data_IF_452014194221
#
_entry.id   IF_452014194221
#
_cell.length_a   1.000
_cell.length_b   1.000
_cell.length_c   1.000
_cell.angle_alpha   90.00
_cell.angle_beta   90.00
_cell.angle_gamma   90.00
#
_symmetry.space_group_name_H-M   'P 1'
#
loop_
_entity.id
_entity.type
_entity.pdbx_description
1 polymer ?
#
# COMPACT_ATOMS: atom_id res chain seq x y z
N UNK A 1 -18.47 -31.41 15.89
CA UNK A 1 -18.55 -29.79 15.33
C UNK A 1 -17.75 -29.20 14.92
N UNK A 2 -17.34 -28.53 13.54
CA UNK A 2 -16.32 -28.04 13.10
C UNK A 2 -16.47 -26.39 13.11
N UNK A 3 -15.88 -25.21 13.40
CA UNK A 3 -16.40 -24.20 13.28
C UNK A 3 -15.07 -23.33 12.28
N UNK A 4 -15.22 -22.47 11.21
CA UNK A 4 -14.62 -21.96 10.66
C UNK A 4 -14.78 -20.46 10.47
N UNK A 5 -13.62 -19.86 10.31
CA UNK A 5 -13.22 -18.05 10.00
C UNK A 5 -12.61 -18.12 9.04
N UNK A 6 -13.71 -17.53 7.97
CA UNK A 6 -13.10 -16.91 6.65
C UNK A 6 -13.14 -15.38 6.31
N UNK A 7 -12.26 -14.50 7.37
CA UNK A 7 -12.80 -13.25 7.53
C UNK A 7 -11.91 -12.88 6.14
N UNK A 8 -10.28 -12.96 6.28
CA UNK A 8 -9.72 -12.59 4.63
C UNK A 8 -10.32 -12.95 3.39
N UNK A 9 -10.47 -14.41 3.72
CA UNK A 9 -11.27 -15.17 2.32
C UNK A 9 -12.58 -14.28 1.42
N UNK A 10 -13.16 -13.72 2.62
CA UNK A 10 -14.47 -13.18 2.34
C UNK A 10 -14.35 -11.88 1.82
N UNK A 11 -13.39 -10.98 2.44
CA UNK A 11 -13.24 -9.52 2.02
C UNK A 11 -12.20 -9.32 1.66
N UNK A 12 -10.68 -9.80 1.68
CA UNK A 12 -9.61 -9.83 1.05
C UNK A 12 -9.52 -8.79 -0.12
N UNK A 13 -10.48 -9.63 -1.10
CA UNK A 13 -10.41 -9.20 -2.49
C UNK A 13 -11.50 -8.04 -3.02
N UNK A 14 -11.78 -7.15 -2.18
CA UNK A 14 -12.21 -6.06 -1.87
C UNK A 14 -11.51 -5.10 -1.51
N UNK A 15 -10.60 -4.97 -1.77
CA UNK A 15 -9.54 -3.83 -0.91
C UNK A 15 -8.76 -3.88 -2.03
N UNK A 16 -7.88 -2.21 -1.90
CA UNK A 16 -6.47 -2.11 -2.73
C UNK A 16 -6.20 -0.84 -2.11
N UNK A 17 -4.92 -1.46 -2.35
CA UNK A 17 -4.00 0.20 -1.36
C UNK A 17 -3.17 0.69 -2.65
N UNK A 18 -3.36 1.74 -2.61
CA UNK A 18 -2.29 3.03 -3.80
C UNK A 18 -1.24 3.47 -2.96
N UNK A 19 -0.26 3.43 -3.80
CA UNK A 19 0.80 4.12 -3.31
C UNK A 19 1.60 5.24 -4.49
N UNK A 20 1.77 6.25 -4.12
CA UNK A 20 2.36 7.13 -5.16
C UNK A 20 4.09 6.73 -5.04
N UNK A 21 4.78 6.63 -5.80
CA UNK A 21 6.04 6.63 -5.89
C UNK A 21 6.95 7.86 -6.23
N UNK A 22 7.45 8.51 -4.90
CA UNK A 22 8.07 10.02 -4.40
C UNK A 22 9.40 10.34 -4.73
N UNK A 23 10.35 8.64 -5.10
CA UNK A 23 11.69 8.98 -4.67
C UNK A 23 12.39 7.23 -5.52
N UNK A 24 13.67 7.91 -6.23
CA UNK A 24 14.21 6.63 -6.39
C UNK A 24 15.59 6.41 -5.96
N UNK A 25 16.13 5.44 -5.61
CA UNK A 25 17.85 5.23 -4.87
C UNK A 25 18.45 4.30 -5.80
N UNK A 26 19.34 4.04 -6.47
CA UNK A 26 20.06 3.27 -6.59
C UNK A 26 21.55 2.82 -5.58
N UNK A 27 20.90 1.34 -5.32
CA UNK A 27 22.37 1.22 -4.45
C UNK A 27 23.38 0.72 -4.90
N UNK A 28 23.24 0.04 -6.22
CA UNK A 28 24.29 -0.95 -6.49
C UNK A 28 23.75 -0.51 -8.16
N UNK A 29 24.76 -1.43 -9.13
CA UNK A 29 24.47 -1.72 -10.07
C UNK A 29 23.24 -2.89 -10.42
N UNK A 30 22.61 -3.19 -9.81
CA UNK A 30 21.27 -4.31 -9.61
C UNK A 30 20.45 -4.15 -8.45
N UNK A 31 20.47 -3.16 -8.28
CA UNK A 31 19.44 -2.58 -6.55
C UNK A 31 18.79 -1.59 -7.10
N UNK A 32 17.61 -1.33 -7.61
CA UNK A 32 17.19 -0.13 -7.51
C UNK A 32 15.79 -0.01 -6.79
N UNK A 33 15.97 1.02 -5.92
CA UNK A 33 14.67 1.18 -4.99
C UNK A 33 14.30 2.22 -5.02
N UNK A 34 12.94 2.06 -5.10
CA UNK A 34 11.47 3.39 -5.56
C UNK A 34 10.96 3.04 -3.91
N UNK A 35 11.03 4.55 -3.76
CA UNK A 35 10.20 5.20 -1.80
C UNK A 35 8.91 5.36 -2.84
N UNK A 36 8.30 4.58 -1.26
CA UNK A 36 6.50 5.26 -1.48
C UNK A 36 6.22 6.49 -0.55
N UNK A 37 5.77 7.25 -0.76
CA UNK A 37 4.50 8.42 0.08
C UNK A 37 3.86 7.80 1.30
N UNK A 38 4.24 6.55 1.82
CA UNK A 38 3.64 6.15 2.80
C UNK A 38 4.84 4.69 3.56
N UNK A 39 3.82 4.26 4.39
CA UNK A 39 4.45 2.78 4.88
C UNK A 39 4.10 2.04 4.97
N UNK A 40 4.91 0.79 4.65
CA UNK A 40 4.29 -0.48 4.87
C UNK A 40 4.19 -1.05 6.21
N UNK A 41 5.16 -0.29 7.02
CA UNK A 41 4.51 -0.63 8.17
C UNK A 41 2.98 -0.24 9.12
N UNK A 42 2.92 0.95 8.27
CA UNK A 42 1.32 1.21 8.96
C UNK A 42 -0.02 1.11 8.03
N UNK A 43 0.66 0.81 6.89
CA UNK A 43 -0.74 0.97 6.11
C UNK A 43 -0.84 -0.74 5.76
N UNK A 44 0.15 -1.19 5.48
CA UNK A 44 -0.36 -3.11 5.17
C UNK A 44 0.42 -3.62 5.91
N UNK A 45 0.21 -3.81 7.46
CA UNK A 45 0.98 -4.04 8.38
C UNK A 45 0.97 -5.89 8.74
N UNK A 46 0.20 -6.45 7.64
CA UNK A 46 0.55 -8.32 7.79
C UNK A 46 1.85 -8.32 6.74
N UNK A 47 2.38 -6.76 5.94
CA UNK A 47 3.93 -7.37 5.18
C UNK A 47 4.40 -7.93 6.17
N UNK A 48 4.99 -6.80 7.11
CA UNK A 48 5.90 -7.43 7.73
C UNK A 48 5.64 -8.49 9.02
N UNK A 49 4.51 -8.21 9.97
CA UNK A 49 3.60 -9.09 11.24
C UNK A 49 3.29 -10.52 10.59
N UNK A 50 3.07 -11.10 9.30
CA UNK A 50 3.03 -12.61 8.70
C UNK A 50 3.52 -12.78 7.40
N UNK A 51 4.30 -11.60 7.24
CA UNK A 51 5.11 -11.73 5.65
C UNK A 51 3.53 -12.48 4.40
N UNK A 52 2.67 -11.67 4.81
CA UNK A 52 1.50 -11.58 3.66
C UNK A 52 2.29 -11.24 2.23
N UNK A 53 1.51 -12.11 1.34
CA UNK A 53 2.41 -11.63 -0.07
C UNK A 53 0.80 -10.71 -0.80
N UNK A 54 0.66 -9.93 -1.67
CA UNK A 54 0.32 -8.73 -1.87
C UNK A 54 0.22 -9.27 -3.51
N UNK A 55 -0.76 -9.33 -4.52
CA UNK A 55 -1.15 -8.77 -5.69
C UNK A 55 -0.30 -7.21 -5.77
N UNK A 56 1.10 -7.00 -6.66
CA UNK A 56 1.45 -5.60 -6.75
C UNK A 56 1.03 -5.84 -8.59
N UNK A 57 0.87 -4.58 -8.67
CA UNK A 57 0.64 -4.04 -10.00
C UNK A 57 0.86 -2.43 -9.99
N UNK A 58 1.24 -1.98 -11.47
CA UNK A 58 1.87 -0.79 -11.67
C UNK A 58 0.31 -0.31 -12.34
N UNK A 59 0.02 1.20 -11.78
CA UNK A 59 -1.21 1.80 -12.34
C UNK A 59 -1.51 2.55 -13.24
N UNK A 60 -0.50 2.94 -13.66
CA UNK A 60 -0.07 3.73 -15.10
C UNK A 60 1.27 3.66 -15.62
N UNK A 61 1.76 3.89 -16.80
CA UNK A 61 3.11 3.68 -17.50
C UNK A 61 3.02 2.70 -17.35
N UNK A 62 2.17 1.62 -18.27
CA UNK A 62 2.19 0.22 -18.33
C UNK A 62 3.28 -0.44 -19.68
N UNK A 63 3.39 1.01 -20.68
CA UNK A 63 3.74 1.07 -21.64
C UNK A 63 5.31 1.22 -21.76
N UNK A 64 6.15 1.47 -20.99
CA UNK A 64 6.95 1.82 -20.24
C UNK A 64 7.98 0.92 -20.03
N UNK A 65 9.63 0.32 -20.38
CA UNK A 65 10.61 -0.35 -20.00
C UNK A 65 10.30 -0.69 -18.55
N UNK A 66 10.18 -2.02 -18.23
CA UNK A 66 10.12 -2.47 -16.69
C UNK A 66 11.82 -2.80 -16.28
N UNK A 67 12.32 -2.12 -15.30
CA UNK A 67 12.95 -2.86 -14.20
C UNK A 67 12.95 -3.36 -12.85
N UNK A 68 14.28 -4.26 -12.08
CA UNK A 68 13.91 -5.02 -11.09
C UNK A 68 14.05 -3.64 -10.33
N UNK A 69 12.87 -3.60 -9.13
CA UNK A 69 13.00 -2.67 -8.20
C UNK A 69 12.97 -3.41 -6.43
N UNK A 70 13.24 -2.91 -5.55
CA UNK A 70 12.77 -2.66 -4.57
C UNK A 70 12.05 -1.86 -3.81
N UNK A 71 10.90 -1.90 -3.06
CA UNK A 71 10.25 -0.53 -2.42
C UNK A 71 10.36 -0.49 -0.81
N UNK A 72 10.52 0.44 -0.77
CA UNK A 72 10.80 1.22 0.81
C UNK A 72 9.76 1.92 0.82
N UNK A 73 9.33 2.18 2.30
CA UNK A 73 8.37 3.00 3.00
C UNK A 73 8.98 3.90 3.88
N UNK A 74 8.45 5.03 4.06
CA UNK A 74 9.12 6.43 4.86
C UNK A 74 9.48 6.44 6.46
N UNK A 75 9.70 5.26 6.73
CA UNK A 75 9.89 5.33 8.49
C UNK A 75 11.25 4.40 8.29
N UNK A 76 11.82 4.83 9.84
CA UNK A 76 13.00 4.71 10.25
C UNK A 76 13.27 3.03 10.47
N UNK A 77 12.24 2.29 10.13
CA UNK A 77 12.06 0.72 11.04
C UNK A 77 13.03 0.03 9.81
N UNK A 78 13.54 -1.00 9.94
CA UNK A 78 14.06 -2.03 9.39
C UNK A 78 13.15 -2.41 8.36
N UNK A 79 11.98 -2.61 8.60
CA UNK A 79 10.94 -3.49 8.18
C UNK A 79 10.08 -2.70 7.25
N UNK A 80 10.49 -1.90 7.24
CA UNK A 80 9.80 -0.68 6.08
C UNK A 80 10.01 -1.22 4.86
N UNK A 81 10.07 -2.16 4.22
CA UNK A 81 10.17 -2.59 3.23
C UNK A 81 9.29 -3.27 2.34
N UNK A 82 9.24 -4.12 0.75
CA UNK A 82 8.84 -4.85 0.30
C UNK A 82 9.79 -5.16 -0.98
N UNK A 83 10.37 -6.76 -1.19
CA UNK A 83 11.00 -6.89 -1.83
C UNK A 83 10.67 -8.20 -2.20
N UNK A 84 11.41 -8.98 -3.53
CA UNK A 84 11.07 -10.11 -4.35
C UNK A 84 11.89 -11.12 -3.01
N UNK A 85 12.62 -10.98 -2.50
CA UNK A 85 13.60 -12.00 -1.99
C UNK A 85 12.28 -12.56 -1.04
N UNK A 86 11.78 -11.90 -0.06
CA UNK A 86 11.45 -12.16 1.32
C UNK A 86 9.57 -12.18 1.44
N UNK A 87 9.74 -11.18 -0.19
CA UNK A 87 7.81 -11.18 0.16
C UNK A 87 7.11 -11.18 -1.58
N UNK A 88 7.90 -11.59 -2.97
CA UNK A 88 7.65 -11.76 -3.89
C UNK A 88 8.72 -12.48 -4.53
N UNK A 89 8.78 -12.78 -5.95
CA UNK A 89 10.13 -13.83 -6.27
C UNK A 89 10.57 -12.71 -7.10
N UNK A 90 10.35 -11.71 -7.72
CA UNK A 90 10.93 -10.44 -7.88
C UNK A 90 9.84 -9.04 -8.17
N UNK A 91 10.21 -8.04 -7.98
CA UNK A 91 9.68 -7.04 -8.58
C UNK A 91 9.98 -5.93 -9.69
N UNK A 92 9.22 -5.92 -10.64
CA UNK A 92 9.23 -5.38 -11.86
C UNK A 92 8.30 -4.41 -12.30
N UNK A 93 8.53 -2.49 -12.01
CA UNK A 93 8.06 -1.94 -12.19
C UNK A 93 8.52 -0.85 -13.24
N UNK A 94 7.69 0.04 -13.90
CA UNK A 94 8.12 0.84 -15.30
C UNK A 94 9.18 1.56 -14.80
N UNK A 95 10.35 1.99 -15.59
CA UNK A 95 11.09 2.64 -15.29
C UNK A 95 11.02 4.16 -14.95
N UNK A 96 10.99 5.21 -14.38
CA UNK A 96 11.06 6.42 -13.73
C UNK A 96 11.41 7.22 -14.77
N UNK A 97 10.67 8.10 -15.11
CA UNK A 97 10.98 9.10 -16.61
C UNK A 97 10.41 10.45 -16.41
N UNK A 98 10.43 11.23 -15.06
CA UNK A 98 10.30 12.43 -13.86
C UNK A 98 8.73 12.28 -14.40
N UNK A 99 7.72 11.74 -14.73
CA UNK A 99 6.37 11.95 -14.31
C UNK A 99 5.93 10.87 -13.40
N UNK A 100 4.61 11.16 -12.73
CA UNK A 100 4.04 10.53 -11.70
C UNK A 100 3.85 8.87 -11.61
N UNK A 101 4.50 8.32 -11.22
CA UNK A 101 4.42 6.61 -10.87
C UNK A 101 3.40 6.15 -9.93
N UNK A 102 2.29 5.54 -9.78
CA UNK A 102 0.87 5.01 -9.25
C UNK A 102 1.49 3.66 -9.10
N UNK A 103 1.71 2.67 -7.82
CA UNK A 103 1.60 1.52 -7.92
C UNK A 103 0.25 0.73 -6.90
N UNK A 104 -0.47 -0.82 -7.21
CA UNK A 104 -1.34 -0.48 -6.33
C UNK A 104 -0.99 -2.18 -5.91
N UNK A 105 -1.66 -2.47 -4.18
CA UNK A 105 -1.30 -3.70 -3.90
C UNK A 105 -2.82 -3.93 -4.06
N UNK A 106 -3.26 -5.15 -4.29
CA UNK A 106 -4.32 -5.41 -4.23
C UNK A 106 -4.79 -6.59 -3.51
N UNK A 107 -6.03 -6.87 -2.66
CA UNK A 107 -6.39 -8.16 -1.54
C UNK A 107 -6.13 -7.55 -0.45
N UNK A 108 -6.43 -6.16 -0.29
CA UNK A 108 -5.40 -5.36 0.74
C UNK A 108 -7.07 -5.25 1.70
N UNK A 109 -8.10 -5.87 1.72
CA UNK A 109 -9.35 -5.47 2.41
C UNK A 109 -9.70 -6.24 4.00
N UNK A 110 -8.75 -7.05 3.73
CA UNK A 110 -8.67 -7.57 5.09
C UNK A 110 -7.26 -7.06 6.10
N UNK A 111 -8.16 -6.58 7.21
CA UNK A 111 -7.17 -6.31 8.97
C UNK A 111 -6.35 -5.27 8.57
N UNK A 112 -6.09 -4.89 7.45
CA UNK A 112 -4.64 -3.82 6.68
C UNK A 112 -5.18 -2.60 7.64
N UNK A 113 -6.76 -1.96 7.37
CA UNK A 113 -7.16 -0.86 7.89
C UNK A 113 -7.08 -0.89 9.46
N UNK A 114 -8.03 -2.05 9.86
CA UNK A 114 -8.26 -2.05 11.12
C UNK A 114 -6.65 -2.07 12.10
N UNK A 115 -6.04 -2.75 11.27
CA UNK A 115 -4.66 -3.00 12.28
C UNK A 115 -3.90 -1.53 11.84
N UNK A 116 -4.03 -0.82 10.85
CA UNK A 116 -2.66 0.16 10.18
C UNK A 116 -3.55 1.31 10.17
N UNK A 117 -4.92 1.27 10.18
CA UNK A 117 -5.41 2.48 9.38
C UNK A 117 -5.67 3.72 10.93
N UNK A 118 -6.37 4.52 10.65
CA UNK A 118 -6.78 5.44 12.19
C UNK A 118 -7.14 4.80 12.72
N UNK A 119 -6.10 5.15 13.96
CA UNK A 119 -5.61 4.81 15.15
C UNK A 119 -5.08 3.03 15.72
N UNK A 120 -4.55 3.10 14.67
CA UNK A 120 -3.63 1.97 14.19
C UNK A 120 -2.17 2.04 14.49
N UNK A 121 -1.58 1.81 13.80
CA UNK A 121 -0.20 1.60 14.30
C UNK A 121 0.32 2.97 13.25
N UNK A 122 1.00 4.13 14.70
CA UNK A 122 1.40 5.16 14.44
C UNK A 122 2.98 5.73 14.57
N UNK A 123 3.62 4.70 13.87
CA UNK A 123 4.96 4.69 13.34
C UNK A 123 5.52 6.01 12.25
N UNK A 124 6.60 6.55 13.01
CA UNK A 124 7.11 8.22 12.68
C UNK A 124 5.71 8.90 12.21
N UNK A 125 4.72 8.75 12.96
CA UNK A 125 3.38 9.93 12.57
C UNK A 125 2.98 9.41 10.99
N UNK A 126 3.19 8.65 10.34
CA UNK A 126 3.20 8.50 9.23
C UNK A 126 1.33 8.57 8.75
N UNK A 127 0.62 9.37 8.56
CA UNK A 127 -0.70 9.89 8.41
C UNK A 127 -1.79 8.37 7.53
N UNK A 128 -2.71 8.10 8.17
CA UNK A 128 -3.59 7.15 7.14
C UNK A 128 -4.15 7.94 5.64
N UNK A 129 -4.14 6.93 4.92
CA UNK A 129 -4.49 8.01 3.91
C UNK A 129 -6.30 7.71 3.27
N UNK A 130 -6.77 8.59 2.50
CA UNK A 130 -8.41 8.27 2.37
C UNK A 130 -8.75 7.48 1.93
N UNK A 131 -9.91 7.21 2.07
CA UNK A 131 -10.64 5.89 1.68
C UNK A 131 -11.67 6.32 0.55
N UNK A 132 -11.82 5.70 -0.36
CA UNK A 132 -12.46 5.69 -1.54
C UNK A 132 -13.16 4.18 -1.55
N UNK A 133 -14.80 4.34 -1.60
CA UNK A 133 -15.65 3.43 -1.93
C UNK A 133 -15.90 3.12 -3.52
N UNK A 134 -15.62 2.55 -4.68
CA UNK A 134 -15.45 2.43 -5.81
C UNK A 134 -16.33 1.42 -5.57
N UNK A 135 -17.94 1.44 -6.41
CA UNK A 135 -18.93 0.58 -6.49
C UNK A 135 -19.67 0.36 -7.87
N UNK A 136 -20.56 0.07 -7.84
CA UNK A 136 -21.71 0.04 -9.08
C UNK A 136 -22.73 -0.86 -8.72
N UNK A 137 -24.23 -0.34 -9.45
CA UNK A 137 -25.62 -0.54 -9.20
C UNK A 137 -25.89 -1.94 -10.21
N UNK A 138 -26.64 -2.93 -9.62
CA UNK A 138 -26.90 -3.86 -10.09
C UNK A 138 -27.48 -3.83 -11.47
N UNK A 139 -26.71 -3.73 -12.80
CA UNK A 139 -27.26 -4.17 -13.94
C UNK A 139 -26.70 -2.36 -14.62
N UNK A 140 -25.58 -2.07 -14.14
CA UNK A 140 -25.27 -0.54 -14.95
C UNK A 140 -23.99 -1.33 -15.12
N UNK A 141 -23.30 -0.54 -16.25
CA UNK A 141 -21.89 -0.81 -16.75
C UNK A 141 -21.28 0.11 -15.60
N UNK A 142 -21.40 1.03 -15.36
CA UNK A 142 -20.47 2.50 -15.23
C UNK A 142 -20.60 2.25 -13.24
N UNK A 143 -18.43 2.80 -12.62
CA UNK A 143 -18.43 2.41 -11.80
C UNK A 143 -19.10 3.92 -11.21
N UNK A 144 -19.46 4.50 -10.06
CA UNK A 144 -18.91 5.45 -9.15
C UNK A 144 -18.40 5.33 -8.30
N UNK A 145 -17.50 6.63 -7.61
CA UNK A 145 -16.86 6.95 -6.43
C UNK A 145 -17.37 7.83 -5.65
N UNK A 146 -17.20 7.22 -4.18
CA UNK A 146 -17.39 8.07 -3.08
C UNK A 146 -16.58 8.34 -1.96
N UNK A 147 -16.20 9.23 -1.42
CA UNK A 147 -15.39 9.55 -0.29
C UNK A 147 -16.03 8.53 1.04
N UNK A 148 -15.03 7.43 1.32
CA UNK A 148 -15.36 7.08 2.83
C UNK A 148 -15.32 8.00 4.04
N UNK A 149 -13.68 8.05 4.01
CA UNK A 149 -12.90 8.87 4.89
C UNK A 149 -11.79 9.47 4.07
N UNK A 150 -11.92 10.78 4.97
CA UNK A 150 -10.34 12.09 4.65
C UNK A 150 -9.17 11.33 4.77
N UNK A 151 -7.78 11.59 4.76
CA UNK A 151 -6.47 11.05 4.39
C UNK A 151 -6.41 12.17 6.06
N UNK A 152 -5.86 11.96 7.15
CA UNK A 152 -5.39 12.37 8.31
C UNK A 152 -4.56 13.47 7.71
N UNK A 153 -4.81 14.49 8.40
CA UNK A 153 -4.21 16.10 8.52
C UNK A 153 -2.94 15.97 9.50
N UNK A 154 -2.13 17.16 9.00
CA UNK A 154 -0.91 16.84 10.26
C UNK A 154 -1.38 17.93 11.73
N UNK A 155 -2.50 18.01 11.57
CA UNK A 155 -3.32 18.75 12.77
C UNK A 155 -4.28 17.41 13.34
N UNK A 156 -4.20 16.38 12.56
CA UNK A 156 -4.94 15.04 13.23
C UNK A 156 -3.59 14.45 14.02
N UNK A 157 -2.46 14.29 13.67
CA UNK A 157 -1.47 13.63 13.87
C UNK A 157 -0.77 14.45 14.78
N UNK A 158 -0.63 15.37 15.29
CA UNK A 158 -0.53 16.69 16.61
C UNK A 158 -1.25 16.12 17.28
N UNK A 159 -2.31 16.01 17.06
CA UNK A 159 -3.43 15.83 18.26
C UNK A 159 -2.67 14.28 19.33
N UNK A 160 -2.35 13.63 18.03
CA UNK A 160 -1.72 12.45 18.77
C UNK A 160 -0.96 12.60 19.68
N UNK A 161 -0.23 13.81 19.48
CA UNK A 161 1.08 13.68 20.53
C UNK A 161 0.48 14.68 21.75
N UNK A 162 -0.57 15.28 21.45
CA UNK A 162 -1.39 15.85 22.46
C UNK A 162 -0.94 17.45 22.56
N UNK A 163 -1.11 18.01 21.42
CA UNK A 163 -0.93 19.25 20.73
C UNK A 163 -2.20 19.82 20.36
#
# INVERSE_FOLDING_TARGET
HIFTEFGSFTVGESGATLFSIINQKQQNDRESWYMIDSSFMTTLPDIWGINQRYILLAINNWDKEYQRVFLGGLTCDSEDYYNGESHSNAIFLPKLNGGPQYIGFFHTGAYQESLGGFGGIQHCLIPAPKHIIIDREKGDNEYYTRLFAKEQSYRSMMRILGY
#
